data_IF_067189559714
#
_entry.id   IF_067189559714
#
_cell.length_a   1.000
_cell.length_b   1.000
_cell.length_c   1.000
_cell.angle_alpha   90.00
_cell.angle_beta   90.00
_cell.angle_gamma   90.00
#
_symmetry.space_group_name_H-M   'P 1'
#
loop_
_entity.id
_entity.type
_entity.pdbx_description
1 polymer ?
#
# COMPACT_ATOMS: atom_id res chain seq x y z
N UNK A 1 4.36 26.00 -8.35
CA UNK A 1 4.63 25.97 -7.10
C UNK A 1 4.33 24.37 -7.13
N UNK A 2 5.60 23.54 -7.05
CA UNK A 2 5.78 22.12 -6.80
C UNK A 2 5.55 21.59 -5.63
N UNK A 3 3.96 21.39 -5.16
CA UNK A 3 3.76 20.74 -3.77
C UNK A 3 4.37 19.49 -3.59
N UNK A 4 5.59 19.84 -2.56
CA UNK A 4 6.72 18.62 -2.02
C UNK A 4 5.34 17.78 -1.17
N UNK A 5 5.10 16.96 -2.04
CA UNK A 5 4.04 16.01 -1.35
C UNK A 5 4.98 15.79 -0.01
N UNK A 6 4.18 16.33 0.97
CA UNK A 6 5.10 15.67 2.17
C UNK A 6 4.73 14.60 2.67
N UNK A 7 5.53 13.40 2.67
CA UNK A 7 5.60 12.33 3.00
C UNK A 7 5.07 11.91 4.46
N UNK A 8 3.83 12.22 4.31
CA UNK A 8 3.57 11.52 5.68
C UNK A 8 4.23 10.56 6.47
N UNK A 9 3.67 10.81 8.08
CA UNK A 9 4.73 9.78 8.69
C UNK A 9 4.68 8.29 8.74
N UNK A 10 3.92 7.92 7.81
CA UNK A 10 3.13 6.29 7.37
C UNK A 10 4.47 6.34 6.55
N UNK A 11 4.27 7.38 5.54
CA UNK A 11 5.79 6.67 4.55
C UNK A 11 7.04 6.71 4.93
N UNK A 12 6.98 6.61 6.13
CA UNK A 12 8.28 6.42 6.66
C UNK A 12 8.62 5.52 7.54
N UNK A 13 7.57 4.29 7.43
CA UNK A 13 8.15 2.92 7.77
C UNK A 13 8.86 2.57 6.35
N UNK A 14 9.85 1.26 7.04
CA UNK A 14 11.03 1.42 5.98
C UNK A 14 10.11 -0.24 5.43
N UNK A 15 11.18 -0.57 4.12
CA UNK A 15 10.74 -1.39 2.96
C UNK A 15 10.31 -2.47 3.77
N UNK A 16 11.28 -3.01 5.09
CA UNK A 16 11.26 -4.55 5.29
C UNK A 16 10.23 -4.49 6.76
N UNK A 17 9.67 -3.42 6.94
CA UNK A 17 8.45 -3.60 8.01
C UNK A 17 6.92 -3.14 6.94
N UNK A 18 7.26 -2.85 5.81
CA UNK A 18 6.14 -2.70 4.79
C UNK A 18 5.83 -4.33 4.33
N UNK A 19 7.10 -5.13 4.14
CA UNK A 19 6.73 -6.14 3.82
C UNK A 19 6.08 -7.09 4.77
N UNK A 20 6.59 -6.83 5.97
CA UNK A 20 5.77 -7.45 7.04
C UNK A 20 4.70 -7.07 7.19
N UNK A 21 4.36 -6.19 7.18
CA UNK A 21 2.93 -5.78 7.08
C UNK A 21 2.07 -6.50 6.45
N UNK A 22 2.45 -6.46 5.29
CA UNK A 22 1.70 -7.18 3.95
C UNK A 22 1.86 -8.89 4.06
N UNK A 23 2.64 -9.47 4.68
CA UNK A 23 2.73 -10.82 4.80
C UNK A 23 1.75 -11.17 5.94
N UNK A 24 1.46 -10.29 6.87
CA UNK A 24 1.05 -10.34 8.33
C UNK A 24 -0.36 -10.39 7.79
N UNK A 25 -0.33 -9.12 6.89
CA UNK A 25 -2.21 -9.00 6.69
C UNK A 25 -2.51 -10.34 5.56
N UNK A 26 -1.66 -11.23 4.43
CA UNK A 26 -2.28 -12.15 4.38
C UNK A 26 -2.46 -13.39 4.92
N UNK A 27 -1.36 -13.24 6.05
CA UNK A 27 -1.54 -14.27 7.30
C UNK A 27 -2.92 -14.37 8.23
N UNK A 28 -3.66 -13.27 7.84
CA UNK A 28 -4.86 -12.45 8.84
C UNK A 28 -5.19 -12.17 10.43
N UNK A 29 -3.76 -11.98 10.42
CA UNK A 29 -3.52 -11.39 11.56
C UNK A 29 -4.11 -10.13 11.72
N UNK A 30 -4.86 -10.10 12.75
CA UNK A 30 -4.86 -8.42 13.57
C UNK A 30 -4.24 -7.03 13.44
N UNK A 31 -4.49 -6.20 13.17
CA UNK A 31 -3.97 -4.65 12.97
C UNK A 31 -3.16 -4.45 14.70
N UNK A 32 -3.50 -4.86 15.38
CA UNK A 32 -3.25 -4.52 16.85
C UNK A 32 -1.96 -5.19 17.04
N UNK A 33 -2.05 -6.68 16.63
CA UNK A 33 -0.80 -7.95 16.56
C UNK A 33 0.33 -7.34 15.79
N UNK A 34 -0.39 -7.10 14.65
CA UNK A 34 1.09 -6.50 13.70
C UNK A 34 1.42 -5.48 13.73
N UNK A 35 0.91 -4.17 14.72
CA UNK A 35 1.60 -3.09 14.96
C UNK A 35 2.23 -3.52 16.08
N UNK A 36 2.58 -4.56 17.26
CA UNK A 36 3.12 -5.06 17.82
C UNK A 36 4.34 -5.29 17.29
N UNK A 37 4.28 -6.14 16.56
CA UNK A 37 5.45 -6.67 16.03
C UNK A 37 6.36 -5.91 15.32
N UNK A 38 5.41 -4.74 14.33
CA UNK A 38 6.48 -3.82 13.87
C UNK A 38 6.77 -2.60 14.63
N UNK A 39 6.37 -2.25 15.95
CA UNK A 39 6.20 -1.76 16.76
C UNK A 39 6.19 -0.08 16.28
N UNK A 40 4.91 -0.11 16.11
CA UNK A 40 3.44 0.67 15.60
C UNK A 40 1.97 0.62 16.20
N UNK A 41 1.74 1.86 16.37
CA UNK A 41 0.31 1.63 16.81
C UNK A 41 -0.69 0.76 15.75
N UNK A 42 -2.25 0.21 16.15
CA UNK A 42 -2.89 -0.49 15.16
C UNK A 42 -3.29 0.74 14.43
N UNK A 43 -3.54 1.86 14.75
CA UNK A 43 -4.39 2.64 13.54
C UNK A 43 -3.26 3.34 12.30
N UNK A 44 -2.53 3.21 12.91
CA UNK A 44 -0.74 3.58 11.62
C UNK A 44 -0.61 2.43 10.70
N UNK A 45 -0.82 1.04 11.14
CA UNK A 45 -0.84 -0.41 10.14
C UNK A 45 -2.40 -0.38 9.56
N UNK A 46 -3.50 -0.21 10.41
CA UNK A 46 -4.63 0.16 9.33
C UNK A 46 -4.74 1.08 8.00
N UNK A 47 -4.20 2.18 8.77
CA UNK A 47 -3.84 3.46 7.38
C UNK A 47 -2.96 2.84 6.31
N UNK A 48 -1.87 2.21 6.83
CA UNK A 48 -0.56 2.21 6.05
C UNK A 48 -1.52 0.52 5.12
N UNK A 49 -1.86 -0.22 5.79
CA UNK A 49 -2.26 -1.52 4.76
C UNK A 49 -3.61 -1.02 4.06
N UNK A 50 -4.44 0.10 4.52
CA UNK A 50 -5.66 0.58 3.76
C UNK A 50 -4.81 1.53 2.33
N UNK A 51 -3.98 2.34 2.45
CA UNK A 51 -3.24 2.97 1.92
C UNK A 51 -2.56 1.76 0.60
N UNK A 52 -2.00 1.22 0.88
CA UNK A 52 -1.24 -0.01 -0.26
C UNK A 52 -2.26 -0.76 -0.97
N UNK A 53 -3.27 -1.27 -0.55
CA UNK A 53 -4.05 -1.74 -1.21
C UNK A 53 -4.97 -0.73 -2.36
N UNK A 54 -5.61 0.75 -1.90
CA UNK A 54 -5.51 1.54 -2.68
C UNK A 54 -4.59 1.85 -3.99
N UNK A 55 -3.30 1.86 -3.58
CA UNK A 55 -2.32 1.57 -4.72
C UNK A 55 -1.98 1.08 -5.34
N UNK A 56 -2.06 -0.79 -5.09
CA UNK A 56 -2.29 -2.10 -5.35
C UNK A 56 -3.62 -1.97 -6.19
N UNK A 57 -4.63 -1.59 -6.18
CA UNK A 57 -5.70 -1.38 -7.04
C UNK A 57 -5.65 -0.29 -7.84
N UNK A 58 -5.13 0.96 -7.96
CA UNK A 58 -4.97 1.77 -8.67
C UNK A 58 -4.19 1.31 -9.40
N UNK A 59 -2.85 0.68 -8.76
CA UNK A 59 -2.06 -0.12 -10.64
C UNK A 59 -3.10 -0.93 -11.35
N UNK A 60 -3.37 -1.40 -10.81
CA UNK A 60 -4.50 -3.12 -11.49
C UNK A 60 -5.10 -2.34 -12.44
N UNK A 61 -5.95 -1.39 -11.93
CA UNK A 61 -6.51 -0.08 -12.96
C UNK A 61 -6.05 0.40 -14.19
N UNK A 62 -4.97 1.08 -13.90
CA UNK A 62 -3.53 1.18 -14.94
C UNK A 62 -3.19 0.15 -15.61
N UNK A 63 -3.04 -0.87 -15.17
CA UNK A 63 -2.63 -1.92 -16.39
C UNK A 63 -3.92 -2.66 -17.27
N UNK A 64 -5.27 -2.55 -16.84
CA UNK A 64 -6.44 -2.47 -17.47
C UNK A 64 -6.52 -1.55 -18.65
N UNK A 65 -5.85 -0.17 -18.34
CA UNK A 65 -6.28 1.15 -19.37
C UNK A 65 -5.31 0.33 -20.94
N UNK A 66 -4.15 -0.38 -20.47
CA UNK A 66 -2.86 -0.44 -21.32
C UNK A 66 -3.32 -2.01 -22.37
N UNK A 67 -4.46 -2.53 -21.64
CA UNK A 67 -4.63 -3.99 -23.00
C UNK A 67 -5.94 -3.56 -23.64
N UNK A 68 -6.71 -2.28 -23.40
CA UNK A 68 -8.08 -2.18 -24.12
C UNK A 68 -7.38 -1.05 -25.39
N UNK A 69 -5.71 -0.54 -25.34
CA UNK A 69 -5.62 0.14 -26.47
C UNK A 69 -4.27 -0.39 -27.37
N UNK A 70 -4.54 -2.03 -27.60
CA UNK A 70 -3.87 -2.53 -28.63
C UNK A 70 -5.02 -3.13 -29.43
N UNK A 71 -5.85 -2.62 -30.06
CA UNK A 71 -7.00 -3.95 -30.79
C UNK A 71 -7.44 -2.60 -31.67
N UNK A 72 -6.46 -0.90 -31.84
CA UNK A 72 -7.09 -0.23 -32.91
C UNK A 72 -5.80 0.06 -33.78
N UNK A 73 -5.19 -1.12 -34.78
CA UNK A 73 -4.20 -0.85 -35.64
C UNK A 73 -4.28 -2.26 -36.44
N UNK A 74 -5.46 -2.17 -37.26
CA UNK A 74 -5.50 -2.76 -38.34
C UNK A 74 -5.51 -1.82 -39.63
#
# INVERSE_FOLDING_TARGET
MSRRKQRSAFDQVSEFDRGRIVAYRDCGLYFREMGSRVGRNQTTVRRISDRWMQEGTTDRRGRSHLYTSVQHFT
#
